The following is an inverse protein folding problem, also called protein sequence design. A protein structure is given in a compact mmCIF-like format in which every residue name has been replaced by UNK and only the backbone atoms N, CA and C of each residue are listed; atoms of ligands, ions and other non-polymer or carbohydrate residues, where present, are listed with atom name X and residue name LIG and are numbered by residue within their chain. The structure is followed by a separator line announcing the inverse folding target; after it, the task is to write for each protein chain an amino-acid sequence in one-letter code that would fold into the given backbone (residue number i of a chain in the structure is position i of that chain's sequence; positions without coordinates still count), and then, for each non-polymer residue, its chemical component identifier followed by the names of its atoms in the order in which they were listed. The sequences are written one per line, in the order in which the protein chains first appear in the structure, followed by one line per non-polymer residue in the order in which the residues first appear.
data_IF_381175068960
#
_entry.id   IF_381175068960
#
_cell.length_a   1.000
_cell.length_b   1.000
_cell.length_c   1.000
_cell.angle_alpha   90.00
_cell.angle_beta   90.00
_cell.angle_gamma   90.00
#
_symmetry.space_group_name_H-M   'P 1'
#
loop_
_entity.id
_entity.type
_entity.pdbx_description
1 polymer ?
#
# COMPACT_ATOMS: atom_id res chain seq x y z
N UNK A 1 -2.41 -2.03 23.11
CA UNK A 1 -2.06 -0.85 22.79
C UNK A 1 -1.25 -1.87 21.69
N UNK A 2 -1.28 -2.75 20.69
CA UNK A 2 -0.52 -3.80 19.79
C UNK A 2 -1.33 -3.22 18.73
N UNK A 3 -3.17 -3.08 18.60
CA UNK A 3 -3.71 -2.88 17.48
C UNK A 3 -3.13 -1.56 17.29
N UNK A 4 -3.31 -0.51 17.68
CA UNK A 4 -2.01 0.92 17.45
C UNK A 4 -1.04 1.24 16.53
N UNK A 5 -0.46 0.17 16.54
CA UNK A 5 0.92 -0.03 15.84
C UNK A 5 0.89 -0.55 14.05
N UNK A 6 -0.19 -1.54 13.76
CA UNK A 6 -1.01 -2.05 12.69
C UNK A 6 -1.56 -1.10 11.92
N UNK A 7 -2.57 -0.33 12.85
CA UNK A 7 -3.31 0.99 12.14
C UNK A 7 -2.46 2.15 11.97
N UNK A 8 -1.00 1.91 12.53
CA UNK A 8 -0.01 3.55 12.31
C UNK A 8 0.43 2.97 10.89
N UNK A 9 1.01 1.51 10.74
CA UNK A 9 1.54 1.15 9.63
C UNK A 9 0.86 1.21 8.57
N UNK A 10 -0.67 0.87 8.19
CA UNK A 10 -1.37 1.02 7.54
C UNK A 10 -1.72 2.78 6.96
N UNK A 11 -2.01 3.58 8.53
CA UNK A 11 -1.73 4.73 7.86
C UNK A 11 -1.11 5.29 7.10
N UNK A 12 0.31 5.00 7.81
CA UNK A 12 1.71 5.68 6.73
C UNK A 12 1.45 5.30 5.34
N UNK A 13 1.43 3.80 5.13
CA UNK A 13 1.19 3.15 3.69
C UNK A 13 0.11 3.72 3.04
N UNK A 14 -1.40 4.51 3.67
CA UNK A 14 -2.36 4.97 3.30
C UNK A 14 -2.11 6.18 2.33
N UNK A 15 -0.79 7.68 3.65
CA UNK A 15 -0.87 8.67 3.34
C UNK A 15 -0.02 8.78 2.33
N UNK A 16 1.05 7.76 1.98
CA UNK A 16 2.28 7.42 0.92
C UNK A 16 1.48 7.60 -0.23
N UNK A 17 0.85 6.76 -0.44
CA UNK A 17 -0.76 6.24 -1.76
C UNK A 17 -0.99 7.78 -1.86
N UNK A 18 -1.59 8.24 -0.94
CA UNK A 18 -2.15 9.35 -1.22
C UNK A 18 -1.59 10.71 -1.69
N UNK A 19 -0.89 10.41 -1.09
CA UNK A 19 0.81 11.47 -1.88
C UNK A 19 1.05 11.30 -2.90
N UNK A 20 0.96 10.60 -3.72
CA UNK A 20 1.09 10.01 -5.09
C UNK A 20 -0.01 10.82 -5.92
N UNK A 21 -1.09 10.79 -5.67
CA UNK A 21 -2.30 11.43 -6.17
C UNK A 21 -1.28 13.43 -6.88
N UNK A 22 -0.51 13.86 -6.18
CA UNK A 22 -0.31 15.14 -6.02
C UNK A 22 1.28 15.31 -6.73
N UNK A 23 1.84 14.07 -6.66
CA UNK A 23 3.58 13.71 -6.97
C UNK A 23 3.50 13.59 -8.46
N UNK A 24 4.72 14.22 -9.57
CA UNK A 24 5.04 14.08 -10.49
C UNK A 24 5.46 12.88 -10.45
N UNK A 25 5.19 12.20 -11.63
CA UNK A 25 6.04 10.56 -12.21
C UNK A 25 7.41 10.87 -12.66
N UNK A 26 7.66 12.00 -13.55
CA UNK A 26 8.69 11.61 -14.55
C UNK A 26 8.64 13.30 -15.01
N UNK A 27 9.85 13.34 -15.78
CA UNK A 27 10.18 15.01 -16.19
C UNK A 27 10.86 14.65 -17.49
N UNK A 28 10.04 15.34 -18.60
CA UNK A 28 10.78 14.81 -20.01
C UNK A 28 11.53 16.59 -20.38
N UNK A 29 12.42 16.78 -21.43
CA UNK A 29 12.34 17.58 -21.82
C UNK A 29 12.08 17.81 -23.28
N UNK A 30 10.82 18.39 -23.26
CA UNK A 30 10.59 19.02 -24.52
C UNK A 30 11.14 19.65 -25.70
N UNK A 31 10.84 19.35 -27.12
CA UNK A 31 11.69 19.97 -28.33
C UNK A 31 11.95 21.28 -28.07
N UNK A 32 11.49 22.34 -27.30
CA UNK A 32 11.70 24.10 -27.05
C UNK A 32 12.61 23.95 -25.65
N UNK A 33 13.38 22.59 -25.14
CA UNK A 33 14.09 22.85 -24.32
C UNK A 33 12.88 23.31 -22.58
N UNK A 34 11.88 23.11 -22.52
CA UNK A 34 11.08 23.52 -21.41
C UNK A 34 10.57 21.61 -20.72
N UNK A 35 10.48 22.12 -20.03
CA UNK A 35 10.48 20.17 -19.02
C UNK A 35 9.01 20.32 -19.01
N UNK A 36 8.57 19.79 -19.10
CA UNK A 36 7.22 18.77 -19.35
C UNK A 36 7.48 17.92 -18.46
N UNK A 37 6.39 18.22 -17.27
CA UNK A 37 6.37 17.36 -15.92
C UNK A 37 5.16 16.28 -16.15
N UNK A 38 4.96 15.26 -15.91
CA UNK A 38 4.07 14.18 -16.27
C UNK A 38 3.67 14.12 -14.87
N UNK A 39 2.48 13.59 -14.60
CA UNK A 39 1.70 13.59 -12.86
C UNK A 39 1.21 12.32 -13.08
N UNK A 40 1.22 11.36 -12.07
CA UNK A 40 0.52 9.84 -11.48
C UNK A 40 -0.90 9.91 -12.17
N UNK A 41 -1.60 10.63 -12.09
CA UNK A 41 -3.04 11.22 -12.39
C UNK A 41 -3.30 11.57 -13.76
N UNK A 42 -2.33 12.27 -14.77
CA UNK A 42 -2.56 12.22 -15.89
C UNK A 42 -2.59 11.07 -17.21
N UNK A 43 -1.71 10.04 -16.34
CA UNK A 43 -2.26 8.56 -17.06
C UNK A 43 -3.26 8.11 -16.58
N UNK A 44 -4.34 7.25 -17.56
CA UNK A 44 -5.58 6.80 -16.66
C UNK A 44 -5.20 5.77 -16.10
N UNK A 45 -4.28 4.65 -16.98
CA UNK A 45 -3.60 3.44 -15.98
C UNK A 45 -2.95 3.43 -14.68
N UNK A 46 -2.41 4.55 -14.50
CA UNK A 46 -2.09 4.72 -13.18
C UNK A 46 -3.28 5.50 -11.86
N UNK A 47 -3.81 6.54 -12.66
CA UNK A 47 -5.10 6.56 -11.96
C UNK A 47 -6.22 5.68 -11.26
N UNK A 48 -6.19 4.59 -12.42
CA UNK A 48 -7.08 3.55 -11.81
C UNK A 48 -6.36 2.71 -10.78
N UNK A 49 -5.06 2.44 -11.17
CA UNK A 49 -4.62 1.28 -9.88
C UNK A 49 -4.56 1.92 -8.26
N UNK A 50 -3.79 3.95 -8.63
CA UNK A 50 -3.88 4.26 -7.51
C UNK A 50 -5.15 4.12 -6.68
N UNK A 51 -6.14 4.63 -7.50
CA UNK A 51 -7.44 4.58 -7.07
C UNK A 51 -8.34 2.86 -6.17
N UNK A 52 -7.74 2.30 -6.77
CA UNK A 52 -7.73 0.74 -6.55
C UNK A 52 -7.33 0.37 -5.31
N UNK A 53 -6.04 0.53 -5.21
CA UNK A 53 -4.59 0.61 -4.51
C UNK A 53 -4.92 1.49 -3.05
N UNK A 54 -6.02 2.98 -3.05
CA UNK A 54 -5.52 3.32 -2.33
C UNK A 54 -7.24 3.05 -1.07
N UNK A 55 -8.17 2.64 -2.26
CA UNK A 55 -9.43 1.92 -1.65
C UNK A 55 -9.29 0.86 -0.83
N UNK A 56 -8.16 -0.42 -1.09
CA UNK A 56 -7.49 -1.58 -0.48
C UNK A 56 -7.31 -0.92 0.79
N UNK A 57 -6.39 0.07 1.04
CA UNK A 57 -5.91 0.62 2.23
C UNK A 57 -6.61 1.02 3.02
N UNK A 58 -7.32 2.15 2.69
CA UNK A 58 -8.72 2.76 3.31
C UNK A 58 -9.72 1.30 4.03
N UNK A 59 -9.75 0.58 3.18
CA UNK A 59 -10.40 -0.88 3.70
C UNK A 59 -9.71 -1.48 5.09
N UNK A 60 -8.69 -1.90 4.87
CA UNK A 60 -7.59 -2.05 5.67
C UNK A 60 -7.96 -1.54 7.04
N UNK A 61 -7.63 -0.25 6.80
CA UNK A 61 -7.44 1.01 7.85
C UNK A 61 -8.70 0.79 8.55
N UNK A 62 -10.09 0.33 8.02
CA UNK A 62 -11.64 0.47 8.29
C UNK A 62 -11.75 -0.73 9.14
N UNK A 63 -11.23 -1.84 8.75
CA UNK A 63 -11.09 -3.12 9.07
C UNK A 63 -10.24 -3.67 10.50
N UNK A 64 -9.80 -2.31 11.38
CA UNK A 64 -9.02 -2.43 12.37
C UNK A 64 -9.76 -3.06 13.74
N UNK A 65 -11.38 -3.56 13.75
CA UNK A 65 -11.73 -4.06 14.49
C UNK A 65 -11.80 -5.56 14.14
N UNK A 66 -11.49 -6.13 13.02
CA UNK A 66 -11.65 -7.51 12.69
C UNK A 66 -10.17 -8.31 12.20
N UNK A 67 -9.26 -8.40 13.02
CA UNK A 67 -7.94 -8.63 12.50
C UNK A 67 -7.72 -9.98 11.46
N UNK A 68 -8.68 -10.96 11.30
CA UNK A 68 -8.70 -11.78 9.92
C UNK A 68 -8.99 -11.27 9.04
N UNK A 69 -10.06 -10.19 9.05
CA UNK A 69 -10.55 -9.44 7.83
C UNK A 69 -9.22 -8.34 7.73
N UNK A 70 -8.83 -7.37 8.58
CA UNK A 70 -7.43 -6.67 8.22
C UNK A 70 -6.51 -7.46 7.65
N UNK A 71 -6.31 -8.70 8.26
CA UNK A 71 -4.78 -9.20 7.46
C UNK A 71 -5.08 -9.80 5.96
N UNK A 72 -6.30 -10.20 5.88
CA UNK A 72 -6.73 -10.33 4.24
C UNK A 72 -6.54 -9.14 2.91
N UNK A 73 -7.13 -8.15 3.60
CA UNK A 73 -7.19 -6.54 3.42
C UNK A 73 -5.74 -6.46 2.80
N UNK A 74 -5.47 -6.74 3.71
CA UNK A 74 -3.75 -5.98 3.53
C UNK A 74 -2.88 -6.44 2.71
N UNK A 75 -2.96 -8.00 2.70
CA UNK A 75 -2.20 -8.47 1.64
C UNK A 75 -2.81 -8.69 0.64
N UNK A 76 -4.22 -8.45 0.19
CA UNK A 76 -4.94 -7.43 -1.47
C UNK A 76 -4.16 -6.10 -1.49
N UNK A 77 -3.87 -4.91 -0.34
CA UNK A 77 -3.73 -4.13 -0.64
C UNK A 77 -1.90 -4.46 -0.59
N UNK A 78 -1.24 -5.00 -0.31
CA UNK A 78 0.30 -5.41 -1.29
C UNK A 78 0.30 -6.35 -2.12
N UNK A 79 -0.55 -6.95 -2.50
CA UNK A 79 -0.93 -7.08 -3.70
C UNK A 79 -0.74 -5.99 -4.72
N UNK A 80 -1.99 -5.34 -4.85
CA UNK A 80 -2.16 -4.33 -5.32
C UNK A 80 -1.03 -3.30 -5.99
N UNK A 81 -0.65 -3.03 -4.77
CA UNK A 81 0.84 -1.56 -4.11
C UNK A 81 2.15 -2.57 -5.15
N UNK A 82 2.11 -3.97 -4.76
CA UNK A 82 3.69 -4.56 -5.61
C UNK A 82 3.43 -4.11 -7.13
N UNK A 83 1.98 -4.83 -8.08
CA UNK A 83 1.14 -5.01 -9.47
C UNK A 83 1.65 -3.61 -9.83
N UNK A 84 1.44 -2.20 -9.10
CA UNK A 84 1.85 -0.59 -9.34
C UNK A 84 3.03 -0.56 -9.11
N UNK A 85 3.90 -1.65 -8.64
CA UNK A 85 5.44 -1.08 -8.65
C UNK A 85 5.95 -1.59 -9.94
N UNK A 86 5.19 -2.83 -10.24
CA UNK A 86 5.85 -3.56 -11.66
C UNK A 86 5.87 -2.85 -12.61
N UNK A 87 4.44 -2.32 -12.78
CA UNK A 87 3.98 -1.68 -13.86
C UNK A 87 4.59 -0.60 -13.63
N UNK A 88 5.15 0.38 -12.82
CA UNK A 88 5.76 2.03 -13.32
C UNK A 88 7.04 1.35 -13.25
N UNK A 89 8.02 0.05 -12.37
CA UNK A 89 9.34 -0.56 -13.00
C UNK A 89 9.84 -0.60 -14.79
N UNK A 90 8.40 -1.11 -15.35
CA UNK A 90 8.75 -1.82 -16.85
C UNK A 90 8.53 0.16 -17.53
N UNK A 91 7.95 0.69 -17.07
CA UNK A 91 7.58 2.09 -17.65
C UNK A 91 8.94 3.16 -17.78
N UNK A 92 9.50 2.83 -16.27
CA UNK A 92 11.09 3.46 -16.39
C UNK A 92 11.85 2.82 -16.85
N UNK A 93 11.66 1.17 -17.19
CA UNK A 93 12.85 0.47 -18.20
C UNK A 93 13.08 1.07 -19.00
N UNK A 94 11.73 1.30 -20.19
CA UNK A 94 11.22 1.62 -20.97
C UNK A 94 11.76 3.16 -21.79
N UNK A 95 11.57 3.89 -20.87
CA UNK A 95 11.64 4.92 -21.12
C UNK A 95 12.85 5.93 -20.34
N UNK A 96 13.76 5.13 -20.07
CA UNK A 96 15.05 5.81 -18.90
C UNK A 96 16.13 6.52 -19.53
N UNK A 97 15.77 6.51 -20.91
CA UNK A 97 16.75 7.07 -21.86
C UNK A 97 16.20 8.82 -22.67
N UNK A 98 14.84 8.86 -21.87
CA UNK A 98 13.70 10.04 -22.79
C UNK A 98 13.53 11.04 -21.51
N UNK A 99 13.35 10.24 -20.18
CA UNK A 99 12.56 10.93 -19.02
C UNK A 99 13.53 10.65 -17.93
N UNK A 100 13.34 11.71 -17.11
CA UNK A 100 13.86 11.67 -15.50
C UNK A 100 12.98 11.34 -14.71
N UNK A 101 12.75 10.35 -13.96
CA UNK A 101 11.98 9.48 -12.97
C UNK A 101 12.15 10.51 -11.56
N UNK A 102 10.75 10.33 -10.74
CA UNK A 102 11.03 10.83 -9.44
C UNK A 102 10.69 10.12 -8.33
N UNK A 103 11.80 9.80 -7.28
CA UNK A 103 11.76 9.13 -6.05
C UNK A 103 10.74 8.71 -5.69
N UNK A 104 9.47 9.19 -6.22
CA UNK A 104 7.79 8.94 -5.92
C UNK A 104 7.27 7.74 -6.09
N UNK A 105 7.94 7.35 -7.32
CA UNK A 105 7.98 5.95 -8.10
C UNK A 105 8.37 5.07 -6.81
N UNK A 106 9.21 5.34 -6.08
CA UNK A 106 9.13 3.98 -4.86
C UNK A 106 8.45 3.84 -3.93
N UNK A 107 7.05 4.72 -3.78
CA UNK A 107 6.15 4.71 -2.74
C UNK A 107 5.35 3.56 -2.74
N UNK A 108 4.78 2.96 -3.91
CA UNK A 108 3.97 1.96 -4.14
C UNK A 108 4.80 0.54 -3.09
N UNK A 109 6.06 0.52 -3.19
CA UNK A 109 7.12 -0.57 -3.05
C UNK A 109 7.27 -0.26 -0.82
N UNK A 110 7.49 1.09 -0.84
CA UNK A 110 7.49 1.01 0.80
C UNK A 110 5.64 0.79 1.20
N UNK A 111 4.53 1.08 0.48
CA UNK A 111 3.28 0.65 0.57
C UNK A 111 3.11 -0.48 1.50
N UNK A 112 3.59 -1.38 0.30
CA UNK A 112 3.44 -2.89 0.20
C UNK A 112 4.12 -3.28 1.32
N UNK A 113 5.46 -2.65 1.61
CA UNK A 113 6.31 -3.32 2.74
C UNK A 113 5.32 -3.05 3.83
N UNK A 114 4.75 -1.94 4.01
CA UNK A 114 4.40 -1.64 5.45
C UNK A 114 3.13 -2.30 5.82
N UNK A 115 2.13 -2.99 4.31
CA UNK A 115 1.06 -3.59 4.50
C UNK A 115 1.30 -5.12 4.58
N UNK A 116 2.63 -5.75 4.54
CA UNK A 116 3.25 -7.27 4.64
C UNK A 116 3.36 -7.22 6.29
N UNK A 117 4.09 -6.04 6.91
CA UNK A 117 4.32 -6.23 8.15
C UNK A 117 2.99 -6.16 8.95
N UNK A 118 2.17 -5.38 8.35
CA UNK A 118 0.80 -5.10 9.28
C UNK A 118 0.06 -6.38 8.93
N UNK A 119 -0.42 -6.80 7.88
CA UNK A 119 -1.01 -8.41 7.89
C UNK A 119 -0.38 -9.42 8.84
N UNK A 120 1.36 -9.60 9.04
CA UNK A 120 2.01 -10.32 9.90
C UNK A 120 1.32 -10.38 11.13
N UNK A 121 1.41 -9.07 11.35
CA UNK A 121 0.72 -8.74 12.85
C UNK A 121 -0.17 -8.70 13.37
N UNK A 122 -1.26 -8.48 12.73
CA UNK A 122 -3.00 -8.88 12.61
C UNK A 122 -3.23 -10.54 12.22
N UNK A 123 -1.94 -11.39 11.92
CA UNK A 123 -2.36 -12.50 11.94
C UNK A 123 -1.81 -13.11 13.54
N UNK A 124 -0.39 -12.55 13.83
CA UNK A 124 -0.43 -13.08 15.21
C UNK A 124 -0.92 -12.79 16.19
N UNK A 125 -1.79 -11.62 15.69
CA UNK A 125 -2.89 -11.16 17.21
C UNK A 125 -3.93 -11.95 17.44
N UNK A 126 -4.57 -12.54 15.35
CA UNK A 126 -5.87 -13.24 16.16
C UNK A 126 -5.44 -15.15 16.78
N UNK A 127 -4.20 -14.96 16.15
CA UNK A 127 -4.01 -16.52 16.94
C UNK A 127 -3.54 -16.54 18.46
N UNK A 128 -3.27 -15.07 18.86
CA UNK A 128 -3.21 -14.84 19.99
C UNK A 128 -4.77 -14.92 21.16
N UNK A 129 -5.46 -14.22 20.39
CA UNK A 129 -6.99 -14.07 20.45
C UNK A 129 -6.94 -15.12 20.83
N UNK A 130 -7.44 -16.35 19.48
CA UNK A 130 -7.81 -17.64 19.64
C UNK A 130 -7.37 -18.13 21.02
N UNK A 131 -6.32 -18.35 21.10
CA UNK A 131 -5.46 -19.10 22.22
C UNK A 131 -6.24 -19.23 23.42
N UNK A 132 -6.09 -17.59 23.60
CA UNK A 132 -6.74 -17.11 25.25
C UNK A 132 -8.28 -17.60 25.10
N UNK A 133 -9.51 -17.40 23.97
CA UNK A 133 -10.49 -18.06 23.93
C UNK A 133 -10.78 -19.48 24.51
N UNK A 134 -9.67 -20.65 23.51
CA UNK A 134 -9.94 -21.66 23.71
C UNK A 134 -9.57 -22.30 25.32
N UNK A 135 -8.20 -21.29 25.74
CA UNK A 135 -7.80 -21.69 27.10
C UNK A 135 -9.25 -20.89 27.98
N UNK A 136 -9.90 -20.37 27.87
CA UNK A 136 -11.20 -19.90 28.79
C UNK A 136 -12.36 -20.89 28.88
N UNK A 137 -12.30 -21.34 27.68
CA UNK A 137 -13.68 -22.10 27.24
C UNK A 137 -12.84 -23.30 27.58
N UNK A 138 -11.48 -24.13 28.03
CA UNK A 138 -11.12 -24.99 28.65
C UNK A 138 -11.28 -25.13 30.19
N UNK A 139 -10.65 -24.27 30.60
CA UNK A 139 -11.30 -23.88 31.91
C UNK A 139 -12.80 -23.56 32.64
N UNK A 140 -13.61 -23.25 31.65
CA UNK A 140 -14.94 -23.19 32.02
C UNK A 140 -15.57 -24.43 32.18
N UNK A 141 -15.22 -25.73 31.31
CA UNK A 141 -15.58 -26.60 31.60
C UNK A 141 -14.90 -27.85 32.07
N UNK A 142 -14.51 -27.33 33.41
CA UNK A 142 -13.54 -28.15 34.36
C UNK A 142 -14.35 -27.76 35.91
#
# INVERSE_FOLDING_TARGET
MWQRIQTLYLGIATALMFSMFFCTFATNAGPDGAEITIRYSEKLSYLSLMIMTFIAHVAAVASFKAFFLQARVCVIAALLALGFQIWLAIDIFINRGEMSFSITALFPLAAAFLDIISAKKSMVDEMTVQAVKSARKARKNR
#
